data_IF_159468693623
#
_entry.id   IF_159468693623
#
_cell.length_a   1.000
_cell.length_b   1.000
_cell.length_c   1.000
_cell.angle_alpha   90.00
_cell.angle_beta   90.00
_cell.angle_gamma   90.00
#
_symmetry.space_group_name_H-M   'P 1'
#
loop_
_entity.id
_entity.type
_entity.pdbx_description
1 polymer ?
#
# COMPACT_ATOMS: atom_id res chain seq x y z
N UNK A 1 -14.92 6.12 -9.75
CA UNK A 1 -14.46 6.12 -8.55
C UNK A 1 -12.60 5.21 -8.32
N UNK A 2 -12.47 5.45 -7.04
CA UNK A 2 -11.15 4.60 -7.18
C UNK A 2 -11.03 3.63 -5.62
N UNK A 3 -10.61 2.34 -5.89
CA UNK A 3 -10.44 1.40 -5.10
C UNK A 3 -9.74 1.25 -4.27
N UNK A 4 -8.89 0.63 -2.74
CA UNK A 4 -7.99 0.25 -2.64
C UNK A 4 -8.36 -0.82 -1.51
N UNK A 5 -7.25 -1.80 -1.12
CA UNK A 5 -8.07 -2.69 -0.54
C UNK A 5 -6.61 -3.29 0.54
N UNK A 6 -7.38 -3.39 1.74
CA UNK A 6 -6.68 -4.17 2.64
C UNK A 6 -6.97 -5.85 2.85
N UNK A 7 -5.87 -6.45 3.00
CA UNK A 7 -5.98 -7.66 3.36
C UNK A 7 -5.36 -7.94 4.85
N UNK A 8 -6.47 -8.67 5.70
CA UNK A 8 -5.83 -9.24 7.14
C UNK A 8 -4.76 -10.37 6.93
N UNK A 9 -3.53 -9.54 8.14
CA UNK A 9 -2.51 -10.47 8.49
C UNK A 9 -1.76 -11.51 8.04
N UNK A 10 -2.22 -12.26 7.75
CA UNK A 10 -1.58 -13.33 6.42
C UNK A 10 -1.50 -13.23 5.11
N UNK A 11 -3.02 -12.56 4.96
CA UNK A 11 -2.99 -12.21 3.79
C UNK A 11 -3.10 -11.14 3.49
N UNK A 12 -2.21 -9.86 3.69
CA UNK A 12 -2.34 -8.41 3.36
C UNK A 12 -1.51 -8.69 2.15
N UNK A 13 -0.22 -9.32 1.60
CA UNK A 13 0.37 -9.64 0.41
C UNK A 13 -0.70 -10.12 -0.79
N UNK A 14 -0.74 -10.92 -0.54
CA UNK A 14 -1.70 -11.68 -1.51
C UNK A 14 -2.80 -10.67 -1.99
N UNK A 15 -3.72 -10.17 -1.24
CA UNK A 15 -4.69 -9.15 -1.52
C UNK A 15 -4.27 -7.91 -2.38
N UNK A 16 -2.90 -7.41 -2.02
CA UNK A 16 -2.30 -6.48 -2.43
C UNK A 16 -1.47 -6.78 -3.47
N UNK A 17 -1.08 -8.11 -3.74
CA UNK A 17 -0.90 -8.16 -5.31
C UNK A 17 -1.75 -8.64 -6.25
N UNK A 18 -3.02 -8.72 -6.07
CA UNK A 18 -4.40 -9.22 -6.66
C UNK A 18 -4.99 -8.08 -6.90
N UNK A 19 -5.10 -6.80 -6.12
CA UNK A 19 -5.65 -5.62 -6.49
C UNK A 19 -4.69 -5.10 -7.47
N UNK A 20 -2.97 -4.58 -7.25
CA UNK A 20 -2.18 -3.90 -8.40
C UNK A 20 -2.37 -4.32 -9.30
N UNK A 21 -2.59 -5.98 -9.75
CA UNK A 21 -2.88 -6.46 -11.07
C UNK A 21 -4.06 -6.12 -11.68
N UNK A 22 -5.41 -6.04 -10.82
CA UNK A 22 -6.54 -5.58 -11.20
C UNK A 22 -6.33 -4.00 -11.13
N UNK A 23 -5.53 -3.22 -11.34
CA UNK A 23 -5.89 -1.95 -11.35
C UNK A 23 -6.06 -0.96 -10.34
N UNK A 24 -6.21 -2.32 -8.87
CA UNK A 24 -6.85 -0.95 -7.74
C UNK A 24 -5.07 -0.48 -6.90
N UNK A 25 -5.62 0.37 -5.77
CA UNK A 25 -4.61 0.51 -5.06
C UNK A 25 -4.31 -0.05 -3.89
N UNK A 26 -3.66 -0.42 -2.94
CA UNK A 26 -3.30 -1.17 -1.95
C UNK A 26 -2.82 -0.48 -0.68
N UNK A 27 -3.12 -1.14 0.51
CA UNK A 27 -2.78 -1.00 1.49
C UNK A 27 -2.20 -1.76 2.73
N UNK A 28 -0.91 -1.52 3.04
CA UNK A 28 0.20 -2.25 3.89
C UNK A 28 0.64 -1.47 5.06
N UNK A 29 0.15 -2.26 6.34
CA UNK A 29 0.50 -1.82 7.61
C UNK A 29 0.76 -2.50 8.75
N UNK A 30 1.12 -2.35 9.64
CA UNK A 30 0.80 -3.40 11.29
C UNK A 30 -0.15 -3.45 11.79
N UNK A 31 -1.65 -1.91 11.27
CA UNK A 31 -2.52 -2.26 11.77
C UNK A 31 -2.92 -3.49 11.14
N UNK A 32 -2.76 -3.77 9.96
CA UNK A 32 -3.86 -4.58 9.36
C UNK A 32 -3.34 -5.95 9.15
N UNK A 33 -1.57 -6.16 9.90
CA UNK A 33 -0.65 -7.73 9.92
C UNK A 33 0.48 -7.21 10.13
N UNK A 34 0.38 -7.76 11.52
CA UNK A 34 1.87 -8.35 12.17
C UNK A 34 2.51 -8.59 11.52
N UNK A 35 2.60 -9.33 10.30
CA UNK A 35 3.65 -10.10 9.34
C UNK A 35 4.63 -9.57 8.22
N UNK A 36 5.66 -9.54 8.13
CA UNK A 36 6.60 -9.57 6.88
C UNK A 36 6.81 -11.02 6.31
N UNK A 37 6.20 -12.07 6.50
CA UNK A 37 6.12 -13.43 5.98
C UNK A 37 5.81 -14.52 6.93
N UNK A 38 5.56 -15.67 6.30
CA UNK A 38 4.58 -16.77 7.23
C UNK A 38 6.12 -16.95 8.61
N UNK A 39 5.25 -16.61 9.48
CA UNK A 39 6.12 -16.56 10.78
C UNK A 39 7.17 -16.03 11.48
N UNK A 40 7.22 -14.96 10.70
CA UNK A 40 8.13 -13.54 10.61
C UNK A 40 7.27 -12.32 11.03
N UNK A 41 7.76 -11.81 12.17
CA UNK A 41 6.80 -10.58 12.52
C UNK A 41 7.76 -9.29 11.54
N UNK A 42 7.34 -8.58 11.39
CA UNK A 42 7.39 -7.31 10.62
C UNK A 42 8.10 -6.22 11.28
N UNK A 43 9.31 -5.80 11.54
CA UNK A 43 10.13 -4.96 12.25
C UNK A 43 9.95 -3.85 12.47
N UNK A 44 8.76 -3.39 11.57
CA UNK A 44 8.42 -1.89 11.12
C UNK A 44 7.64 -1.75 9.60
N UNK A 45 6.54 -0.69 9.80
CA UNK A 45 5.58 -0.40 8.93
C UNK A 45 6.27 -0.01 7.21
N UNK A 46 7.40 0.39 7.57
CA UNK A 46 8.57 0.33 6.11
C UNK A 46 9.31 -0.66 5.48
N UNK A 47 8.89 -2.21 6.36
CA UNK A 47 9.40 -3.45 5.91
C UNK A 47 7.94 -3.82 4.73
N UNK A 48 6.86 -3.81 5.33
CA UNK A 48 5.47 -4.02 4.94
C UNK A 48 5.56 -3.17 3.65
N UNK A 49 6.06 -1.87 3.45
CA UNK A 49 5.97 -1.03 2.03
C UNK A 49 7.23 -1.15 1.33
N UNK A 50 8.16 -1.86 2.00
CA UNK A 50 9.13 -2.40 0.81
C UNK A 50 8.73 -3.11 0.15
N UNK A 51 8.00 -4.57 0.69
CA UNK A 51 7.56 -6.13 0.12
C UNK A 51 6.74 -5.61 -0.95
N UNK A 52 5.59 -4.77 -0.38
CA UNK A 52 4.88 -4.20 -1.30
C UNK A 52 5.14 -3.45 -2.84
N UNK A 53 6.22 -2.71 -2.72
CA UNK A 53 6.92 -2.27 -3.64
C UNK A 53 7.37 -3.19 -4.92
N UNK A 54 8.03 -4.04 -3.99
CA UNK A 54 8.80 -4.93 -5.01
C UNK A 54 7.65 -6.23 -5.92
N UNK A 55 6.21 -5.77 -4.98
CA UNK A 55 5.39 -6.40 -5.87
C UNK A 55 5.05 -5.76 -7.21
N UNK A 56 4.86 -4.38 -6.57
CA UNK A 56 4.51 -3.08 -7.17
C UNK A 56 5.05 -3.22 -8.94
N UNK A 57 6.40 -3.32 -8.33
CA UNK A 57 7.81 -2.92 -9.56
C UNK A 57 7.77 -3.84 -9.97
N UNK A 58 7.60 -5.81 -9.77
CA UNK A 58 7.80 -6.86 -10.18
C UNK A 58 6.50 -6.68 -11.12
N UNK A 59 5.24 -6.25 -10.72
CA UNK A 59 4.14 -5.86 -12.17
C UNK A 59 4.50 -4.99 -13.26
N UNK A 60 5.52 -4.28 -13.47
CA UNK A 60 5.81 -3.67 -14.09
C UNK A 60 5.27 -2.02 -14.10
N UNK A 61 4.88 -1.45 -12.50
CA UNK A 61 4.22 -0.52 -12.17
C UNK A 61 4.86 0.32 -11.14
N UNK A 62 4.72 1.74 -11.36
CA UNK A 62 5.35 2.62 -10.20
C UNK A 62 4.93 2.78 -8.89
N UNK A 63 5.13 3.65 -8.04
CA UNK A 63 4.39 3.72 -6.98
C UNK A 63 4.22 5.43 -7.38
N UNK A 64 2.96 6.02 -6.91
CA UNK A 64 2.58 7.17 -6.85
C UNK A 64 3.54 8.06 -5.34
N UNK A 65 3.96 9.35 -5.68
CA UNK A 65 4.55 9.78 -4.87
C UNK A 65 3.22 10.40 -3.82
N UNK A 66 3.19 11.61 -3.04
CA UNK A 66 2.36 12.14 -2.18
C UNK A 66 1.68 12.55 -3.53
N UNK A 67 2.45 13.62 -4.09
CA UNK A 67 1.78 14.70 -4.80
C UNK A 67 0.44 13.84 -5.98
N UNK A 68 1.10 13.23 -6.40
CA UNK A 68 0.73 12.32 -7.68
C UNK A 68 -0.51 11.77 -7.13
N UNK A 69 -0.35 11.13 -5.66
CA UNK A 69 -1.84 11.18 -4.64
C UNK A 69 -2.62 11.86 -4.62
N UNK A 70 -2.40 12.99 -4.09
CA UNK A 70 -3.49 13.85 -4.52
C UNK A 70 -3.67 14.39 -5.41
N UNK A 71 -3.36 14.45 -6.70
CA UNK A 71 -4.03 14.73 -8.06
C UNK A 71 -5.15 13.80 -8.11
N UNK A 72 -5.09 12.38 -7.59
CA UNK A 72 -5.29 11.51 -8.39
C UNK A 72 -6.94 11.42 -7.56
N UNK A 73 -6.89 12.01 -6.19
CA UNK A 73 -7.63 11.78 -5.35
C UNK A 73 -8.49 13.33 -4.90
N UNK A 74 -8.11 14.29 -5.77
CA UNK A 74 -8.57 15.57 -5.91
C UNK A 74 -8.07 16.02 -4.64
N UNK A 75 -7.19 16.09 -3.79
CA UNK A 75 -6.99 16.23 -2.49
C UNK A 75 -6.55 17.85 -2.22
N UNK A 76 -7.36 18.52 -1.35
CA UNK A 76 -6.61 19.76 -1.01
C UNK A 76 -5.05 20.79 -0.78
N UNK A 77 -4.17 19.79 -1.10
CA UNK A 77 -3.00 20.25 -0.80
C UNK A 77 -2.24 20.07 1.19
N UNK A 78 -1.33 19.27 1.22
CA UNK A 78 -0.64 19.43 2.90
C UNK A 78 -0.78 20.50 3.51
N UNK A 79 -0.36 21.89 2.75
CA UNK A 79 -0.42 23.13 3.26
C UNK A 79 -2.01 23.58 3.65
N UNK A 80 -2.79 23.20 3.41
CA UNK A 80 -4.53 23.65 3.09
C UNK A 80 -4.81 22.76 4.84
N UNK A 81 -4.29 22.10 5.39
CA UNK A 81 -4.35 21.42 7.17
C UNK A 81 -4.49 21.69 8.32
N UNK A 82 -5.08 21.84 9.07
CA UNK A 82 -4.80 22.48 10.63
C UNK A 82 -4.59 22.04 11.58
N UNK A 83 -3.01 21.32 11.33
CA UNK A 83 -2.16 20.66 12.09
C UNK A 83 -0.70 21.03 12.15
#
# INVERSE_FOLDING_TARGET
FRWSVLGAGASQLRIAAQSAALGGNIRVGLEDSLWAGKGKLAKSNAEQVLLARKIIEGLGMEVATPDEAREILSLKGGDKVAF
#
